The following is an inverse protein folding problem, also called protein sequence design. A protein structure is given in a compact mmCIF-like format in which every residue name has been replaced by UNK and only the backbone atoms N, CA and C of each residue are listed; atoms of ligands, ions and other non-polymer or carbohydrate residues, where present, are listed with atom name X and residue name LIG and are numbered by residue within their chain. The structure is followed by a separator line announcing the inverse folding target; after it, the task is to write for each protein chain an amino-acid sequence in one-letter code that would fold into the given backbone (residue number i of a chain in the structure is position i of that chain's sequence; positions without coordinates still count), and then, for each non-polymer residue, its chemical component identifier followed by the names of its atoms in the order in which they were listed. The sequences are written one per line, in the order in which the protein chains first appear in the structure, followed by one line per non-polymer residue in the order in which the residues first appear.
data_IF_784650035910
#
_entry.id   IF_784650035910
#
_cell.length_a   1.000
_cell.length_b   1.000
_cell.length_c   1.000
_cell.angle_alpha   90.00
_cell.angle_beta   90.00
_cell.angle_gamma   90.00
#
_symmetry.space_group_name_H-M   'P 1'
#
loop_
_entity.id
_entity.type
_entity.pdbx_description
1 polymer ?
#
# COMPACT_ATOMS: atom_id res chain seq x y z
N UNK A 1 -42.28 -0.20 4.71
CA UNK A 1 -42.48 -1.18 3.60
C UNK A 1 -44.00 -0.81 3.27
N UNK A 2 -43.97 -0.60 1.51
CA UNK A 2 -45.38 -0.36 1.18
C UNK A 2 -46.34 -1.69 0.69
N UNK A 3 -47.49 -2.28 1.13
CA UNK A 3 -47.52 -3.80 0.83
C UNK A 3 -48.04 -4.13 -0.68
N UNK A 4 -47.88 -3.01 -1.11
CA UNK A 4 -47.97 -2.86 -2.52
C UNK A 4 -46.04 -3.79 -3.11
N UNK A 5 -45.24 -2.87 -2.53
CA UNK A 5 -43.94 -3.18 -3.37
C UNK A 5 -43.47 -4.28 -2.98
N UNK A 6 -44.08 -5.06 -1.23
CA UNK A 6 -43.63 -6.55 -0.90
C UNK A 6 -44.46 -7.20 -1.55
N UNK A 7 -45.52 -7.28 -2.39
CA UNK A 7 -46.21 -8.51 -3.20
C UNK A 7 -44.93 -8.71 -4.12
N UNK A 8 -44.48 -7.68 -5.31
CA UNK A 8 -43.79 -7.89 -5.96
C UNK A 8 -42.42 -7.94 -6.00
N UNK A 9 -41.47 -7.64 -4.64
CA UNK A 9 -40.54 -8.14 -4.55
C UNK A 9 -40.22 -9.75 -3.83
N UNK A 10 -41.40 -9.89 -2.96
CA UNK A 10 -41.16 -11.21 -2.36
C UNK A 10 -40.80 -12.15 -2.70
N UNK A 11 -40.88 -12.52 -4.39
CA UNK A 11 -40.60 -13.83 -4.88
C UNK A 11 -38.85 -13.49 -5.16
N UNK A 12 -38.78 -12.14 -5.45
CA UNK A 12 -37.42 -11.85 -5.40
C UNK A 12 -36.46 -12.16 -4.36
N UNK A 13 -36.64 -11.55 -2.92
CA UNK A 13 -36.16 -12.05 -2.29
C UNK A 13 -36.18 -13.29 -1.14
N UNK A 14 -37.36 -13.89 -1.24
CA UNK A 14 -37.07 -15.04 -1.09
C UNK A 14 -36.53 -16.44 -1.64
N UNK A 15 -37.63 -16.52 -3.00
CA UNK A 15 -36.68 -17.42 -4.30
C UNK A 15 -34.90 -17.20 -4.78
N UNK A 16 -34.68 -16.02 -4.76
CA UNK A 16 -33.55 -15.68 -5.70
C UNK A 16 -32.58 -15.42 -4.21
N UNK A 17 -32.88 -14.36 -3.14
CA UNK A 17 -31.96 -14.15 -2.59
C UNK A 17 -31.82 -14.90 -1.29
N UNK A 18 -32.88 -15.97 -1.05
CA UNK A 18 -33.04 -17.28 0.42
C UNK A 18 -33.15 -15.66 2.07
N UNK A 19 -33.85 -14.76 1.28
CA UNK A 19 -34.25 -14.01 2.48
C UNK A 19 -35.21 -13.72 2.73
N UNK A 20 -35.68 -13.50 3.89
CA UNK A 20 -37.22 -13.83 4.40
C UNK A 20 -37.42 -11.83 3.85
N UNK A 21 -38.55 -11.52 2.98
CA UNK A 21 -38.93 -10.01 2.62
C UNK A 21 -38.86 -9.38 4.36
N UNK A 22 -39.65 -9.95 5.40
CA UNK A 22 -39.69 -8.99 6.28
C UNK A 22 -38.19 -8.65 7.34
N UNK A 23 -37.16 -9.62 6.70
CA UNK A 23 -35.93 -9.26 7.12
C UNK A 23 -34.70 -8.18 6.48
N UNK A 24 -35.88 -7.73 5.05
CA UNK A 24 -34.66 -7.30 3.87
C UNK A 24 -35.11 -5.57 3.95
N UNK A 25 -34.61 -4.77 4.23
CA UNK A 25 -34.88 -3.61 4.54
C UNK A 25 -34.48 -2.78 3.01
N UNK A 26 -35.58 -2.66 1.50
CA UNK A 26 -35.35 -2.26 0.62
C UNK A 26 -35.94 -0.89 0.29
N UNK A 27 -35.69 -0.37 -0.65
CA UNK A 27 -36.16 1.15 -1.29
C UNK A 27 -36.34 0.76 -2.53
N UNK A 28 -37.71 0.62 -2.68
CA UNK A 28 -38.24 0.40 -4.59
C UNK A 28 -39.23 1.15 -5.32
N UNK A 29 -39.00 1.54 -6.41
CA UNK A 29 -40.19 2.25 -7.09
C UNK A 29 -41.03 1.47 -7.75
N UNK A 30 -42.10 1.12 -8.05
CA UNK A 30 -43.04 0.01 -8.95
C UNK A 30 -44.16 0.91 -9.37
N UNK A 31 -43.61 1.65 -10.55
CA UNK A 31 -44.24 2.54 -11.37
C UNK A 31 -45.56 2.12 -12.04
N UNK A 32 -46.00 1.04 -12.13
CA UNK A 32 -47.01 0.43 -12.84
C UNK A 32 -47.31 -1.03 -12.38
N UNK A 33 -48.04 -0.95 -10.83
CA UNK A 33 -48.57 -2.10 -10.26
C UNK A 33 -49.75 -2.78 -10.99
N UNK A 34 -50.17 -3.80 -10.10
CA UNK A 34 -51.73 -4.55 -11.03
C UNK A 34 -52.66 -4.37 -9.98
N UNK A 35 -53.73 -3.88 -10.35
CA UNK A 35 -55.09 -4.25 -9.20
C UNK A 35 -55.38 -5.58 -8.55
N UNK A 36 -56.31 -5.47 -7.45
CA UNK A 36 -56.74 -6.48 -7.26
C UNK A 36 -57.54 -7.76 -8.62
N UNK A 37 -58.52 -6.75 -9.62
CA UNK A 37 -58.73 -7.17 -10.41
C UNK A 37 -57.69 -6.87 -12.08
N UNK A 38 -56.51 -7.12 -12.11
CA UNK A 38 -55.39 -7.79 -12.89
C UNK A 38 -55.22 -5.80 -13.70
N UNK A 39 -56.02 -4.88 -13.88
CA UNK A 39 -55.74 -3.61 -14.15
C UNK A 39 -54.77 -3.00 -13.58
N UNK A 40 -53.67 -2.55 -14.73
CA UNK A 40 -52.66 -1.45 -14.72
C UNK A 40 -52.69 -0.58 -14.23
N UNK A 41 -52.44 0.18 -13.72
CA UNK A 41 -52.38 1.96 -12.98
C UNK A 41 -51.02 2.54 -12.66
N UNK A 42 -51.11 4.05 -12.96
CA UNK A 42 -49.90 4.00 -12.72
C UNK A 42 -49.97 4.55 -11.49
N UNK A 43 -48.64 3.96 -10.45
CA UNK A 43 -48.79 4.56 -8.91
C UNK A 43 -47.89 6.17 -9.07
N UNK A 44 -48.65 6.96 -8.78
CA UNK A 44 -48.43 8.11 -8.31
C UNK A 44 -47.33 8.58 -6.97
N UNK A 45 -47.59 7.66 -6.28
CA UNK A 45 -46.60 7.59 -5.13
C UNK A 45 -45.01 7.29 -5.89
N UNK A 46 -44.80 6.29 -6.11
CA UNK A 46 -43.35 5.75 -7.23
C UNK A 46 -43.06 6.73 -8.03
N UNK A 47 -44.22 7.51 -9.27
CA UNK A 47 -43.90 8.60 -10.19
C UNK A 47 -43.20 9.90 -9.47
N UNK A 48 -43.80 10.63 -7.69
CA UNK A 48 -43.56 11.92 -7.02
C UNK A 48 -42.20 11.36 -6.56
N UNK A 49 -41.87 9.93 -6.16
CA UNK A 49 -40.91 9.57 -5.28
C UNK A 49 -39.28 10.07 -7.35
N UNK A 50 -39.85 9.12 -8.24
CA UNK A 50 -39.16 9.50 -9.03
C UNK A 50 -39.08 11.11 -9.79
N UNK A 51 -39.87 12.00 -9.65
CA UNK A 51 -40.00 13.44 -10.03
C UNK A 51 -38.65 14.07 -9.05
N UNK A 52 -38.77 13.77 -7.85
CA UNK A 52 -38.08 13.84 -7.25
C UNK A 52 -36.18 13.47 -7.23
N UNK A 53 -36.21 12.22 -7.79
CA UNK A 53 -34.78 11.73 -7.61
C UNK A 53 -34.45 12.86 -9.14
N UNK A 54 -35.60 12.70 -10.22
CA UNK A 54 -35.31 14.04 -11.37
C UNK A 54 -34.81 15.17 -10.70
N UNK A 55 -35.53 15.52 -9.82
CA UNK A 55 -35.29 17.31 -9.57
C UNK A 55 -34.02 17.38 -8.65
N UNK A 56 -33.44 16.33 -7.99
CA UNK A 56 -32.09 16.59 -7.36
C UNK A 56 -31.35 16.10 -8.31
N UNK A 57 -31.14 14.60 -9.11
CA UNK A 57 -29.89 14.63 -9.66
C UNK A 57 -29.79 15.77 -11.03
N UNK A 58 -31.29 16.14 -11.08
CA UNK A 58 -31.23 17.49 -12.62
C UNK A 58 -30.20 18.67 -11.74
N UNK A 59 -30.34 19.39 -10.34
CA UNK A 59 -29.83 20.12 -9.63
C UNK A 59 -28.58 19.92 -9.66
N UNK A 60 -28.04 18.84 -9.41
CA UNK A 60 -26.54 18.15 -9.08
C UNK A 60 -26.02 18.30 -10.04
N UNK A 61 -26.63 17.83 -11.24
CA UNK A 61 -25.80 17.88 -13.11
C UNK A 61 -25.95 19.43 -13.15
N UNK A 62 -26.50 20.15 -12.99
CA UNK A 62 -26.82 21.61 -13.35
C UNK A 62 -25.73 22.39 -12.65
N UNK A 63 -25.20 21.74 -11.01
CA UNK A 63 -24.20 22.60 -10.31
C UNK A 63 -23.14 22.49 -11.41
N UNK A 64 -22.92 21.05 -11.46
CA UNK A 64 -21.67 20.31 -11.93
C UNK A 64 -21.10 21.44 -13.80
N UNK A 65 -21.94 20.80 -14.53
CA UNK A 65 -22.07 21.38 -16.31
C UNK A 65 -21.55 23.49 -15.97
N UNK A 66 -22.47 23.91 -13.99
CA UNK A 66 -22.46 25.50 -14.27
C UNK A 66 -20.64 25.37 -13.87
N UNK A 67 -20.19 24.77 -12.94
CA UNK A 67 -19.38 24.96 -12.46
C UNK A 67 -18.05 25.26 -13.12
N UNK A 68 -18.18 23.69 -14.01
CA UNK A 68 -17.37 22.96 -15.13
C UNK A 68 -17.46 24.74 -16.06
N UNK A 69 -18.16 25.19 -16.72
CA UNK A 69 -18.26 26.18 -17.81
C UNK A 69 -17.68 27.57 -17.17
N UNK A 70 -18.27 27.56 -15.70
CA UNK A 70 -17.57 29.27 -15.22
C UNK A 70 -15.58 28.15 -14.82
N UNK A 71 -15.39 27.70 -14.74
CA UNK A 71 -14.20 27.55 -14.59
C UNK A 71 -13.32 27.47 -15.67
N UNK A 72 -14.04 27.10 -16.51
CA UNK A 72 -13.72 27.16 -18.11
C UNK A 72 -13.01 28.54 -18.55
N UNK A 73 -14.65 29.75 -18.86
CA UNK A 73 -14.54 30.74 -19.06
C UNK A 73 -13.21 31.57 -18.37
N UNK A 74 -13.09 31.21 -17.00
CA UNK A 74 -11.97 31.78 -15.78
C UNK A 74 -10.45 31.76 -16.18
N UNK A 75 -10.55 30.59 -16.78
CA UNK A 75 -9.20 30.11 -16.85
C UNK A 75 -8.71 30.56 -18.10
N UNK A 76 -9.93 30.52 -19.46
CA UNK A 76 -9.24 31.05 -20.32
C UNK A 76 -9.07 32.82 -20.12
N UNK A 77 -9.64 33.42 -19.17
CA UNK A 77 -9.33 34.99 -19.34
C UNK A 77 -7.78 35.72 -18.71
N UNK A 78 -7.48 34.70 -17.72
CA UNK A 78 -6.14 34.09 -16.88
C UNK A 78 -5.24 33.86 -17.79
N UNK A 79 -5.48 33.21 -19.18
CA UNK A 79 -4.56 32.76 -19.79
C UNK A 79 -3.83 34.02 -20.61
N UNK A 80 -5.02 34.98 -20.89
CA UNK A 80 -5.02 36.46 -21.35
C UNK A 80 -4.21 37.61 -20.68
N UNK A 81 -3.83 37.96 -19.27
CA UNK A 81 -3.55 38.03 -18.00
C UNK A 81 -2.28 38.38 -17.49
N UNK A 82 -1.26 38.00 -18.50
CA UNK A 82 0.05 38.22 -18.31
C UNK A 82 1.07 37.49 -17.01
N UNK A 83 -0.06 36.55 -16.46
CA UNK A 83 0.58 35.79 -15.01
C UNK A 83 1.68 34.92 -15.49
N UNK A 84 2.26 34.47 -14.26
CA UNK A 84 3.46 33.72 -14.07
C UNK A 84 3.83 32.61 -15.05
N UNK A 85 4.78 31.54 -15.80
CA UNK A 85 4.59 30.55 -16.20
C UNK A 85 4.15 29.02 -15.23
N UNK A 86 4.66 29.49 -14.47
CA UNK A 86 4.00 28.92 -12.99
C UNK A 86 2.58 28.39 -13.04
N UNK A 87 2.31 29.76 -13.06
CA UNK A 87 0.38 29.94 -12.15
C UNK A 87 -0.06 29.43 -13.08
N UNK A 88 0.01 29.84 -14.90
CA UNK A 88 -0.33 29.12 -16.03
C UNK A 88 -0.20 27.56 -16.32
N UNK A 89 0.59 26.89 -16.24
CA UNK A 89 0.62 25.41 -15.77
C UNK A 89 0.06 24.68 -14.74
N UNK A 90 -0.02 25.10 -13.66
CA UNK A 90 -1.00 24.92 -12.47
C UNK A 90 -2.45 24.69 -13.18
N UNK A 91 -2.67 25.68 -13.17
CA UNK A 91 -4.11 26.32 -13.38
C UNK A 91 -4.78 25.15 -14.69
N UNK A 92 -3.62 24.67 -15.90
CA UNK A 92 -3.83 24.22 -17.14
C UNK A 92 -3.65 22.77 -16.36
N UNK A 93 -3.04 22.51 -15.97
CA UNK A 93 -3.78 20.80 -14.87
C UNK A 93 -4.41 20.73 -14.14
N UNK A 94 -5.18 21.29 -13.01
CA UNK A 94 -6.06 21.81 -12.70
C UNK A 94 -7.42 21.60 -13.79
N UNK A 95 -7.09 22.23 -14.61
CA UNK A 95 -8.16 22.85 -16.01
C UNK A 95 -8.64 21.18 -15.77
N UNK A 96 -7.49 20.25 -16.83
CA UNK A 96 -7.70 19.11 -17.14
C UNK A 96 -8.35 18.13 -16.47
N UNK A 97 -7.40 18.20 -15.23
CA UNK A 97 -8.16 17.39 -13.96
C UNK A 97 -9.56 17.57 -13.61
N UNK A 98 -9.89 18.29 -13.77
CA UNK A 98 -11.34 19.33 -13.40
C UNK A 98 -12.57 18.87 -14.70
N UNK A 99 -11.73 18.68 -16.23
CA UNK A 99 -12.62 18.74 -16.90
C UNK A 99 -12.92 16.62 -16.83
N UNK A 100 -11.93 16.03 -16.57
CA UNK A 100 -12.15 14.46 -16.22
C UNK A 100 -12.79 14.02 -14.77
N UNK A 101 -12.60 14.83 -14.23
CA UNK A 101 -13.42 14.69 -12.92
C UNK A 101 -14.90 15.14 -13.07
N UNK A 102 -15.08 15.83 -13.89
CA UNK A 102 -16.60 16.14 -14.58
C UNK A 102 -17.27 15.09 -15.60
N UNK A 103 -16.42 14.55 -16.63
CA UNK A 103 -16.58 13.83 -17.27
C UNK A 103 -16.71 12.12 -16.78
N UNK A 104 -15.85 11.75 -15.86
CA UNK A 104 -15.84 10.56 -14.98
C UNK A 104 -17.47 9.89 -14.78
N UNK A 105 -17.81 10.96 -13.54
CA UNK A 105 -19.16 10.53 -12.87
C UNK A 105 -20.67 10.41 -14.11
N UNK A 106 -20.02 11.48 -15.05
CA UNK A 106 -21.16 11.59 -16.10
C UNK A 106 -21.18 10.72 -16.97
N UNK A 107 -20.71 10.06 -17.40
CA UNK A 107 -20.28 8.46 -18.37
C UNK A 107 -20.38 7.56 -17.08
N UNK A 108 -19.92 7.41 -16.03
CA UNK A 108 -20.02 6.17 -15.54
C UNK A 108 -21.19 5.82 -14.35
N UNK A 109 -21.85 7.47 -13.79
CA UNK A 109 -22.62 6.97 -12.70
C UNK A 109 -24.04 7.61 -13.55
N UNK A 110 -24.09 9.37 -13.99
CA UNK A 110 -25.10 10.21 -14.24
C UNK A 110 -26.03 9.42 -15.53
N UNK A 111 -25.64 8.69 -16.82
CA UNK A 111 -26.22 8.04 -17.76
C UNK A 111 -26.59 6.90 -17.50
N UNK A 112 -25.90 5.74 -16.83
CA UNK A 112 -26.34 4.68 -16.69
C UNK A 112 -27.52 4.50 -15.72
N UNK A 113 -27.34 5.55 -14.38
CA UNK A 113 -28.25 5.13 -13.36
C UNK A 113 -29.49 6.03 -13.89
N UNK A 114 -29.65 7.24 -14.31
CA UNK A 114 -30.48 7.94 -15.23
C UNK A 114 -31.28 6.54 -16.08
N UNK A 115 -30.82 5.93 -16.99
CA UNK A 115 -31.14 4.89 -18.09
C UNK A 115 -32.19 3.67 -16.86
N UNK A 116 -31.40 3.16 -16.04
CA UNK A 116 -31.67 2.21 -14.49
C UNK A 116 -32.86 2.83 -14.17
N UNK A 117 -33.17 4.14 -13.53
CA UNK A 117 -34.33 4.51 -13.05
C UNK A 117 -35.71 5.10 -14.16
N UNK A 118 -35.27 5.47 -15.25
CA UNK A 118 -36.05 6.01 -16.16
C UNK A 118 -36.57 4.81 -17.02
N UNK A 119 -35.80 3.78 -17.48
CA UNK A 119 -36.25 2.55 -18.46
C UNK A 119 -37.44 1.87 -17.56
N UNK A 120 -37.45 1.65 -16.43
CA UNK A 120 -39.02 1.01 -16.11
C UNK A 120 -40.30 1.88 -16.51
N UNK A 121 -40.08 3.40 -16.52
CA UNK A 121 -40.95 4.03 -16.88
C UNK A 121 -41.67 3.63 -18.29
N UNK A 122 -40.86 3.30 -19.33
CA UNK A 122 -41.08 2.93 -20.40
C UNK A 122 -41.29 1.15 -20.55
N UNK A 123 -41.51 0.71 -19.98
CA UNK A 123 -41.54 -0.90 -20.29
C UNK A 123 -39.98 -1.24 -20.25
N UNK A 124 -39.03 -0.74 -20.09
CA UNK A 124 -37.15 -1.25 -20.52
C UNK A 124 -36.80 -1.80 -19.63
N UNK A 125 -36.54 -3.30 -19.56
CA UNK A 125 -36.30 -3.79 -18.72
C UNK A 125 -34.83 -3.17 -18.41
N UNK A 126 -34.11 -3.17 -17.67
CA UNK A 126 -32.64 -2.56 -17.11
C UNK A 126 -31.85 -3.08 -15.99
N UNK A 127 -32.55 -4.48 -15.75
CA UNK A 127 -31.96 -5.04 -14.45
C UNK A 127 -30.27 -5.71 -14.71
N UNK A 128 -30.05 -5.72 -15.68
CA UNK A 128 -28.62 -6.32 -16.34
C UNK A 128 -27.70 -5.37 -16.11
N UNK A 129 -28.31 -4.37 -15.96
CA UNK A 129 -27.26 -3.20 -15.71
C UNK A 129 -27.09 -2.89 -13.69
N UNK A 130 -28.07 -3.15 -13.04
CA UNK A 130 -27.99 -2.93 -11.89
C UNK A 130 -26.65 -3.36 -10.94
N UNK A 131 -26.42 -4.80 -10.80
CA UNK A 131 -24.81 -5.00 -10.86
C UNK A 131 -23.37 -4.60 -10.92
N UNK A 132 -23.36 -4.36 -11.84
CA UNK A 132 -22.54 -3.01 -12.88
C UNK A 132 -22.63 -2.11 -11.79
N UNK A 133 -23.56 -1.36 -12.45
CA UNK A 133 -23.56 0.18 -11.39
C UNK A 133 -23.51 -0.09 -10.14
N UNK A 134 -23.80 -1.10 -9.26
CA UNK A 134 -23.40 -1.10 -8.08
C UNK A 134 -21.93 -1.18 -7.75
N UNK A 135 -21.29 -1.91 -8.58
CA UNK A 135 -19.88 -1.59 -8.49
C UNK A 135 -19.40 -0.71 -8.25
N UNK A 136 -19.47 -0.52 -9.68
CA UNK A 136 -19.12 0.74 -10.23
C UNK A 136 -18.95 2.19 -9.42
N UNK A 137 -20.40 2.20 -9.03
CA UNK A 137 -20.66 3.53 -7.62
C UNK A 137 -19.84 3.11 -6.39
N UNK A 138 -19.47 1.80 -5.67
CA UNK A 138 -19.25 1.72 -4.53
C UNK A 138 -17.33 2.02 -5.31
N UNK A 139 -17.05 1.65 -6.41
CA UNK A 139 -15.23 1.97 -6.75
C UNK A 139 -15.22 3.52 -6.86
N UNK A 140 -16.51 4.03 -7.60
CA UNK A 140 -16.32 5.42 -7.95
C UNK A 140 -15.46 6.49 -6.97
N UNK A 141 -15.89 6.45 -5.24
CA UNK A 141 -14.90 7.28 -4.64
C UNK A 141 -13.16 7.01 -4.64
N UNK A 142 -12.74 6.08 -5.07
CA UNK A 142 -11.49 5.69 -5.42
C UNK A 142 -11.18 6.15 -6.62
N UNK A 143 -11.83 6.02 -7.51
CA UNK A 143 -11.68 6.80 -9.37
C UNK A 143 -11.62 8.59 -9.32
N UNK A 144 -12.29 9.12 -8.30
CA UNK A 144 -12.42 10.31 -8.44
C UNK A 144 -10.96 11.16 -7.81
N UNK A 145 -10.13 10.89 -7.16
CA UNK A 145 -8.96 11.56 -7.24
C UNK A 145 -8.35 11.25 -8.47
N UNK A 146 -8.07 10.04 -8.88
CA UNK A 146 -7.46 9.69 -9.73
C UNK A 146 -6.76 10.40 -10.88
N UNK A 147 -7.80 11.40 -11.66
CA UNK A 147 -7.49 12.42 -12.34
C UNK A 147 -6.56 13.67 -12.06
N UNK A 148 -6.67 13.95 -10.23
CA UNK A 148 -6.05 14.85 -9.81
C UNK A 148 -4.80 14.58 -9.56
N UNK A 149 -4.36 13.20 -9.53
CA UNK A 149 -3.27 12.49 -9.08
C UNK A 149 -2.47 12.37 -10.43
N UNK A 150 -2.90 12.32 -11.29
CA UNK A 150 -2.82 12.10 -12.98
C UNK A 150 -1.75 13.14 -13.50
N UNK A 151 -2.67 14.36 -13.39
CA UNK A 151 -2.50 15.76 -14.21
C UNK A 151 -2.10 16.49 -13.24
N UNK A 152 -1.87 16.53 -11.99
CA UNK A 152 -1.20 17.65 -11.14
C UNK A 152 0.11 17.17 -10.64
N UNK A 153 1.17 17.30 -11.34
CA UNK A 153 2.87 17.02 -11.30
C UNK A 153 2.99 17.49 -9.70
N UNK A 154 2.40 18.24 -9.00
CA UNK A 154 3.03 18.05 -7.27
C UNK A 154 2.39 16.85 -6.58
N UNK A 155 0.95 16.39 -6.83
CA UNK A 155 0.28 14.85 -6.64
C UNK A 155 0.88 13.88 -6.92
N UNK A 156 1.66 13.87 -8.45
CA UNK A 156 2.41 12.68 -9.14
C UNK A 156 4.13 12.66 -8.54
N UNK A 157 4.74 13.84 -7.83
CA UNK A 157 6.37 14.21 -7.23
C UNK A 157 5.68 13.39 -6.34
N UNK A 158 4.15 13.80 -4.70
CA UNK A 158 4.39 13.63 -3.89
C UNK A 158 4.18 11.96 -4.28
N UNK A 159 3.41 11.62 -4.55
CA UNK A 159 2.90 9.86 -4.83
C UNK A 159 4.59 9.25 -4.82
N UNK A 160 5.21 9.68 -5.95
CA UNK A 160 6.40 8.96 -6.44
C UNK A 160 7.31 8.89 -4.99
N UNK A 161 7.41 10.37 -4.84
CA UNK A 161 8.71 10.53 -2.81
C UNK A 161 8.10 9.63 -2.64
N UNK A 162 6.31 9.15 -2.06
CA UNK A 162 5.84 8.21 -0.84
C UNK A 162 6.53 6.81 -1.65
N UNK A 163 6.14 6.91 -2.15
CA UNK A 163 7.04 5.41 -3.33
C UNK A 163 8.47 5.10 -2.83
N UNK A 164 8.90 6.37 -3.21
CA UNK A 164 10.45 5.89 -2.76
C UNK A 164 10.69 6.01 -1.00
N UNK A 165 9.96 6.72 -0.23
CA UNK A 165 9.71 6.70 1.01
C UNK A 165 9.68 5.20 2.07
N UNK A 166 8.96 4.41 1.01
CA UNK A 166 8.60 2.91 1.65
C UNK A 166 10.21 2.85 1.79
N UNK A 167 10.89 2.60 0.83
CA UNK A 167 12.66 2.07 1.29
C UNK A 167 13.25 2.89 2.63
N UNK A 168 13.00 3.88 2.87
CA UNK A 168 14.02 4.26 4.05
C UNK A 168 12.80 3.96 4.99
N UNK A 169 11.32 3.95 5.03
CA UNK A 169 10.81 3.17 6.50
C UNK A 169 11.14 1.70 6.36
N UNK A 170 11.10 0.57 5.71
CA UNK A 170 11.66 -0.79 5.31
C UNK A 170 12.93 -1.04 6.37
N UNK A 171 14.07 0.06 5.68
CA UNK A 171 15.27 0.37 6.48
C UNK A 171 15.28 0.48 7.66
N UNK A 172 14.72 1.07 8.46
CA UNK A 172 13.94 1.45 9.89
C UNK A 172 13.70 0.04 10.62
N UNK A 173 12.20 -0.46 9.27
CA UNK A 173 11.69 -1.18 10.53
C UNK A 173 12.79 -2.39 10.04
N UNK A 174 13.45 -2.72 9.41
CA UNK A 174 14.33 -3.71 9.35
C UNK A 174 15.43 -3.43 10.78
N UNK A 175 16.07 -2.44 10.91
CA UNK A 175 16.52 -2.23 12.32
C UNK A 175 16.01 -2.50 13.72
N UNK A 176 14.74 -1.80 13.36
CA UNK A 176 13.82 -1.73 14.56
C UNK A 176 13.90 -3.56 14.76
N UNK A 177 13.19 -4.50 14.23
CA UNK A 177 13.27 -5.76 14.27
C UNK A 177 14.68 -6.46 15.01
N UNK A 178 15.58 -6.14 14.91
CA UNK A 178 17.03 -6.31 15.14
C UNK A 178 16.99 -5.90 16.59
N UNK A 179 16.51 -4.77 16.74
CA UNK A 179 16.65 -4.33 18.66
C UNK A 179 15.34 -5.24 19.19
N UNK A 180 15.04 -5.28 18.93
CA UNK A 180 13.58 -6.18 19.20
C UNK A 180 14.20 -7.80 19.36
N UNK A 181 14.53 -8.54 18.68
CA UNK A 181 15.28 -9.62 18.58
C UNK A 181 16.44 -9.70 19.86
N UNK A 182 17.22 -8.41 19.44
CA UNK A 182 18.33 -8.04 20.66
C UNK A 182 17.65 -8.61 22.36
N UNK A 183 16.73 -7.75 22.52
CA UNK A 183 16.11 -7.91 23.77
C UNK A 183 15.33 -8.90 23.83
N UNK A 184 14.31 -9.83 23.16
CA UNK A 184 14.56 -10.93 23.54
C UNK A 184 15.06 -12.05 24.06
N UNK A 185 16.64 -11.96 23.16
CA UNK A 185 17.61 -12.59 23.53
C UNK A 185 18.17 -12.47 24.88
N UNK A 186 18.40 -11.40 25.32
CA UNK A 186 18.14 -10.60 26.70
C UNK A 186 17.83 -11.35 27.71
N UNK A 187 16.62 -11.56 27.69
CA UNK A 187 15.54 -11.99 28.61
C UNK A 187 15.80 -11.39 30.34
N UNK A 188 15.87 -9.79 29.99
CA UNK A 188 15.71 -9.12 31.04
C UNK A 188 14.49 -8.32 31.25
N UNK A 189 13.07 -9.15 30.51
CA UNK A 189 11.85 -8.26 30.71
C UNK A 189 11.89 -6.60 30.12
N UNK A 190 13.10 -6.73 28.65
CA UNK A 190 12.64 -5.45 28.14
C UNK A 190 12.45 -5.49 27.16
N UNK A 191 11.33 -6.50 26.81
CA UNK A 191 10.10 -6.73 25.29
C UNK A 191 8.85 -5.82 26.13
N UNK A 192 8.88 -5.37 27.34
CA UNK A 192 7.81 -4.65 28.04
C UNK A 192 7.56 -3.07 27.29
N UNK A 193 9.06 -2.94 26.67
CA UNK A 193 9.57 -1.54 25.84
C UNK A 193 8.33 -1.73 24.13
N UNK A 194 8.20 -2.87 23.92
CA UNK A 194 7.91 -3.25 22.80
C UNK A 194 5.80 -3.50 22.98
N UNK A 195 5.33 -3.43 24.23
CA UNK A 195 4.26 -3.10 24.46
C UNK A 195 3.27 -1.96 24.64
N UNK A 196 2.26 -1.57 24.62
CA UNK A 196 1.04 -0.96 24.89
C UNK A 196 1.52 0.45 24.75
N UNK A 197 1.50 1.72 25.61
CA UNK A 197 2.32 3.51 24.81
C UNK A 197 3.47 2.78 23.75
N UNK A 198 4.45 2.41 24.51
CA UNK A 198 5.66 2.49 24.19
C UNK A 198 5.92 1.73 22.35
N UNK A 199 4.74 1.34 22.10
CA UNK A 199 4.77 0.82 20.22
C UNK A 199 4.53 1.78 19.61
N UNK A 200 3.89 3.16 19.86
CA UNK A 200 3.68 4.37 19.40
C UNK A 200 4.79 4.72 19.50
N UNK A 201 6.05 5.10 19.74
CA UNK A 201 7.41 5.49 19.68
C UNK A 201 7.79 4.39 18.40
N UNK A 202 7.91 3.25 18.55
CA UNK A 202 8.58 2.68 17.68
C UNK A 202 8.07 2.39 16.37
N UNK A 203 6.89 2.74 16.37
CA UNK A 203 6.33 3.01 15.03
C UNK A 203 6.29 4.51 14.54
N UNK A 204 6.81 5.29 14.96
CA UNK A 204 7.37 6.98 15.24
C UNK A 204 8.51 6.82 14.12
N UNK A 205 9.31 6.25 14.66
CA UNK A 205 10.79 6.40 13.64
C UNK A 205 10.63 5.89 12.50
N UNK A 206 10.55 4.58 12.20
CA UNK A 206 9.90 4.69 10.83
C UNK A 206 9.43 5.73 10.03
N UNK A 207 7.90 5.83 10.06
CA UNK A 207 7.47 6.93 9.73
C UNK A 207 8.16 8.64 9.73
N UNK A 208 8.97 8.71 10.55
CA UNK A 208 10.14 9.89 10.35
C UNK A 208 11.15 10.16 9.43
N UNK A 209 11.51 8.60 9.63
CA UNK A 209 12.42 7.80 8.33
C UNK A 209 12.10 8.36 6.63
N UNK A 210 10.48 7.98 6.51
CA UNK A 210 9.60 8.04 5.76
C UNK A 210 9.39 9.55 4.99
N UNK A 211 9.23 10.79 6.00
CA UNK A 211 8.99 11.99 6.50
C UNK A 211 10.76 12.73 5.50
N UNK A 212 11.26 12.19 6.50
CA UNK A 212 12.51 12.46 5.95
C UNK A 212 12.52 12.57 4.74
N UNK A 213 12.44 11.63 4.08
CA UNK A 213 12.42 10.81 2.49
C UNK A 213 11.99 11.92 1.60
N UNK A 214 10.97 11.59 2.09
CA UNK A 214 9.40 12.94 1.01
C UNK A 214 10.28 14.58 1.12
N UNK A 215 10.42 15.18 2.26
CA UNK A 215 10.77 15.85 2.53
C UNK A 215 12.48 16.37 1.32
N UNK A 216 13.42 14.86 1.40
CA UNK A 216 14.30 14.87 0.58
C UNK A 216 14.23 15.21 -1.17
N UNK A 217 13.32 14.34 -1.29
CA UNK A 217 12.52 14.40 -2.55
C UNK A 217 11.92 15.65 -2.90
N UNK A 218 11.29 16.70 -1.98
CA UNK A 218 10.58 17.27 -2.36
C UNK A 218 11.60 18.96 -2.41
N UNK A 219 12.36 19.03 -1.73
CA UNK A 219 13.28 19.86 -1.51
C UNK A 219 15.08 19.82 -2.72
N UNK A 220 15.21 18.58 -2.89
CA UNK A 220 16.69 18.72 -3.22
C UNK A 220 16.67 17.73 -4.17
N UNK A 221 15.96 16.76 -4.34
CA UNK A 221 15.70 15.94 -5.32
C UNK A 221 14.70 16.10 -6.26
N UNK A 222 13.88 17.12 -6.55
CA UNK A 222 12.76 17.76 -6.87
C UNK A 222 13.16 17.61 -9.05
N UNK A 223 11.94 17.73 -9.86
CA UNK A 223 12.14 17.80 -11.16
C UNK A 223 12.23 19.38 -10.90
N UNK A 224 13.50 19.59 -12.44
CA UNK A 224 13.96 20.79 -12.45
C UNK A 224 14.21 20.56 -14.07
N UNK A 225 14.41 22.32 -14.54
CA UNK A 225 14.60 22.26 -16.30
C UNK A 225 15.72 21.36 -16.36
N UNK A 226 17.02 21.71 -15.58
CA UNK A 226 18.55 21.30 -15.51
C UNK A 226 18.39 19.79 -15.50
N UNK A 227 17.74 18.94 -14.44
CA UNK A 227 17.25 17.38 -14.20
C UNK A 227 16.70 16.80 -15.65
N UNK A 228 15.44 17.49 -16.49
CA UNK A 228 14.79 16.73 -17.73
C UNK A 228 15.66 17.00 -18.58
N UNK A 229 16.84 18.08 -19.06
CA UNK A 229 17.31 18.20 -19.86
C UNK A 229 18.38 16.87 -20.16
N UNK A 230 19.06 16.66 -18.44
CA UNK A 230 19.53 15.37 -18.46
C UNK A 230 19.58 14.02 -18.65
N UNK A 231 17.72 13.70 -17.98
CA UNK A 231 17.26 12.70 -18.07
C UNK A 231 16.53 12.30 -19.03
N UNK A 232 16.21 13.58 -20.13
CA UNK A 232 15.29 13.30 -21.73
C UNK A 232 15.34 11.98 -22.35
N UNK A 233 17.17 11.93 -22.82
CA UNK A 233 17.44 11.01 -23.87
C UNK A 233 17.83 9.51 -22.72
N UNK A 234 17.82 9.79 -21.55
CA UNK A 234 17.82 8.22 -21.14
C UNK A 234 16.51 7.80 -20.81
N UNK A 235 15.55 8.67 -20.66
CA UNK A 235 13.88 8.32 -20.25
C UNK A 235 13.40 7.82 -21.32
N UNK A 236 13.48 8.77 -22.59
CA UNK A 236 13.25 8.28 -24.24
C UNK A 236 13.95 7.20 -24.70
N UNK A 237 14.76 6.50 -24.44
CA UNK A 237 15.39 5.40 -24.85
C UNK A 237 14.99 4.29 -24.49
N UNK A 238 15.20 4.51 -22.90
CA UNK A 238 15.08 3.42 -22.05
C UNK A 238 13.70 2.94 -21.75
N UNK A 239 12.77 4.08 -21.56
CA UNK A 239 11.34 3.47 -21.22
C UNK A 239 10.42 3.98 -22.45
N UNK A 240 11.16 4.63 -22.87
CA UNK A 240 10.14 4.92 -24.84
C UNK A 240 8.53 5.80 -24.18
N UNK A 241 9.07 6.67 -23.28
CA UNK A 241 8.07 7.70 -22.75
C UNK A 241 8.69 9.07 -23.22
N UNK A 242 7.90 10.04 -23.22
CA UNK A 242 8.30 11.28 -22.93
C UNK A 242 8.63 11.98 -21.64
N UNK A 243 9.21 12.57 -21.35
CA UNK A 243 9.71 13.15 -20.09
C UNK A 243 8.44 13.98 -19.24
N UNK A 244 7.93 14.48 -20.17
CA UNK A 244 6.60 15.47 -19.64
C UNK A 244 6.16 14.58 -18.81
N UNK A 245 5.48 13.14 -19.40
CA UNK A 245 4.78 12.43 -18.89
C UNK A 245 5.45 11.26 -17.98
N UNK A 246 6.79 11.54 -17.40
CA UNK A 246 7.32 10.74 -16.44
C UNK A 246 7.17 11.35 -15.15
N UNK A 247 7.70 10.55 -14.36
CA UNK A 247 7.66 11.46 -12.98
C UNK A 247 9.06 11.08 -12.28
N UNK A 248 9.93 11.71 -11.89
CA UNK A 248 11.17 10.88 -11.17
C UNK A 248 11.20 12.15 -10.11
N UNK A 249 12.50 11.54 -9.35
CA UNK A 249 12.95 11.96 -8.44
C UNK A 249 14.85 11.71 -9.04
N UNK A 250 15.73 12.75 -8.96
CA UNK A 250 16.97 12.62 -9.46
C UNK A 250 17.86 13.35 -8.68
N UNK A 251 18.87 12.76 -8.17
CA UNK A 251 20.51 13.20 -7.86
C UNK A 251 21.38 13.11 -8.66
N UNK A 252 21.47 14.54 -9.52
CA UNK A 252 22.62 15.03 -10.28
C UNK A 252 23.31 16.12 -10.18
N UNK A 253 24.53 14.80 -9.43
CA UNK A 253 25.75 15.39 -9.19
C UNK A 253 26.75 16.52 -10.02
N UNK A 254 26.91 16.13 -11.62
CA UNK A 254 27.62 16.96 -12.47
C UNK A 254 26.89 17.47 -13.64
N UNK A 255 25.71 18.26 -13.59
CA UNK A 255 25.65 19.00 -14.41
C UNK A 255 26.29 19.55 -15.51
N UNK A 256 26.07 19.46 -16.70
CA UNK A 256 27.02 20.94 -17.47
C UNK A 256 25.68 22.36 -17.46
N UNK A 257 26.59 23.04 -17.48
CA UNK A 257 25.92 24.46 -17.45
C UNK A 257 25.76 25.34 -19.03
N UNK A 258 24.65 25.70 -19.19
CA UNK A 258 24.69 26.28 -20.59
C UNK A 258 25.66 26.91 -21.28
N UNK A 259 26.73 26.93 -20.78
CA UNK A 259 28.27 27.26 -21.08
C UNK A 259 29.29 25.91 -21.56
N UNK A 260 28.78 24.92 -21.39
CA UNK A 260 29.38 23.52 -21.15
C UNK A 260 30.27 22.88 -20.21
N UNK A 261 30.20 24.29 -19.50
CA UNK A 261 31.32 24.01 -18.11
C UNK A 261 30.49 22.57 -17.40
N UNK A 262 30.76 21.87 -16.51
CA UNK A 262 30.31 20.74 -15.82
C UNK A 262 31.34 21.58 -14.05
N UNK A 263 29.96 21.73 -13.47
CA UNK A 263 29.83 22.35 -12.14
C UNK A 263 29.48 20.80 -11.35
N UNK A 264 29.55 20.61 -9.42
CA UNK A 264 28.77 20.26 -8.89
C UNK A 264 27.83 21.01 -8.15
N UNK A 265 26.51 20.25 -8.47
CA UNK A 265 25.22 20.34 -7.53
C UNK A 265 24.96 20.33 -6.15
N UNK A 266 25.30 21.43 -5.62
CA UNK A 266 25.87 21.75 -4.15
C UNK A 266 24.28 20.58 -3.04
N UNK A 267 23.05 20.87 -4.53
CA UNK A 267 21.58 20.06 -3.84
C UNK A 267 21.46 18.61 -3.42
N UNK A 268 22.09 18.35 -4.71
CA UNK A 268 22.11 17.09 -5.23
C UNK A 268 23.11 16.17 -3.97
N UNK A 269 24.05 17.06 -4.02
CA UNK A 269 25.26 16.48 -3.09
C UNK A 269 24.60 16.83 -1.51
N UNK A 270 24.14 17.95 -0.67
CA UNK A 270 23.33 17.45 0.29
C UNK A 270 22.36 16.88 0.39
N UNK A 271 21.42 16.31 -0.63
CA UNK A 271 20.72 14.98 -0.87
C UNK A 271 21.63 13.72 -0.31
N UNK A 272 22.19 13.56 -1.08
CA UNK A 272 23.13 12.60 -1.32
C UNK A 272 23.68 12.19 0.68
N UNK A 273 24.26 13.44 0.97
CA UNK A 273 24.70 12.88 2.91
C UNK A 273 23.59 12.98 3.25
N UNK A 274 22.39 13.62 3.15
CA UNK A 274 21.33 12.97 3.92
C UNK A 274 20.99 11.57 4.02
N UNK A 275 20.89 11.33 2.68
CA UNK A 275 20.81 9.82 2.11
C UNK A 275 21.90 8.87 3.03
N UNK A 276 22.92 9.51 2.94
CA UNK A 276 23.64 8.32 3.57
C UNK A 276 23.96 8.18 5.19
N UNK A 277 23.87 9.48 5.32
CA UNK A 277 23.43 9.96 7.06
C UNK A 277 22.82 8.84 7.10
N UNK A 278 21.39 9.31 6.77
CA UNK A 278 19.94 8.23 7.27
C UNK A 278 20.02 6.45 7.13
N UNK A 279 20.83 6.51 6.06
CA UNK A 279 21.00 4.74 5.64
C UNK A 279 22.02 4.38 6.91
N UNK A 280 23.30 4.83 6.50
CA UNK A 280 24.69 4.61 7.78
C UNK A 280 23.93 4.75 9.24
N UNK A 281 22.94 5.65 9.64
CA UNK A 281 22.80 5.26 10.86
C UNK A 281 21.52 3.99 11.58
N UNK A 282 20.61 3.95 10.59
CA UNK A 282 19.89 2.74 10.29
C UNK A 282 20.96 1.20 10.27
N UNK A 283 22.26 1.10 9.29
CA UNK A 283 22.90 0.38 9.15
C UNK A 283 23.71 0.14 10.43
N UNK A 284 23.78 0.95 10.77
CA UNK A 284 24.64 1.06 12.45
C UNK A 284 24.01 0.21 13.55
N UNK A 285 22.75 0.71 13.74
CA UNK A 285 22.18 -0.33 14.25
C UNK A 285 22.12 -1.64 14.35
N UNK A 286 21.61 -1.89 12.98
CA UNK A 286 21.40 -3.73 12.46
C UNK A 286 22.88 -3.97 13.17
N UNK A 287 23.67 -3.32 12.59
CA UNK A 287 25.49 -3.77 13.11
C UNK A 287 25.41 -4.49 14.26
N UNK A 288 25.20 -3.06 15.25
CA UNK A 288 25.61 -2.89 16.26
C UNK A 288 24.77 -4.02 17.23
N UNK A 289 23.22 -3.93 16.91
CA UNK A 289 22.21 -4.77 17.33
C UNK A 289 22.34 -6.36 17.15
N UNK A 290 23.18 -6.61 15.79
CA UNK A 290 23.51 -7.84 15.24
C UNK A 290 24.84 -8.21 16.17
N UNK A 291 25.53 -8.07 16.42
CA UNK A 291 27.33 -7.79 16.86
C UNK A 291 26.58 -8.50 18.58
N UNK A 292 25.71 -7.66 19.33
CA UNK A 292 25.60 -7.34 20.68
C UNK A 292 25.18 -8.88 20.86
N UNK A 293 24.08 -9.14 19.75
CA UNK A 293 23.14 -10.47 19.97
C UNK A 293 24.00 -11.69 19.48
N UNK A 294 24.64 -11.27 19.44
CA UNK A 294 25.98 -12.59 18.85
C UNK A 294 26.62 -12.67 19.91
N UNK A 295 27.16 -11.51 20.79
CA UNK A 295 27.94 -11.36 21.73
C UNK A 295 27.45 -12.46 23.03
N UNK A 296 26.07 -11.80 23.38
CA UNK A 296 25.10 -12.58 24.35
C UNK A 296 25.01 -14.13 24.12
N UNK A 297 24.55 -14.55 22.71
CA UNK A 297 24.27 -15.88 22.49
C UNK A 297 25.66 -17.19 22.61
N UNK A 298 26.64 -16.19 22.19
CA UNK A 298 28.01 -16.78 22.65
C UNK A 298 28.69 -16.85 24.21
N UNK A 299 28.10 -16.06 24.82
CA UNK A 299 27.79 -16.07 26.87
C UNK A 299 26.98 -17.14 27.41
N UNK A 300 25.65 -17.34 26.74
CA UNK A 300 24.76 -17.94 27.39
C UNK A 300 25.36 -19.40 26.62
N UNK A 301 25.81 -20.11 25.92
CA UNK A 301 26.44 -20.79 25.55
C UNK A 301 27.64 -21.48 26.08
N UNK A 302 28.54 -20.41 26.88
CA UNK A 302 29.50 -20.67 27.91
C UNK A 302 29.19 -21.10 29.28
N UNK A 303 27.46 -20.82 29.50
CA UNK A 303 27.47 -21.03 31.07
C UNK A 303 26.92 -22.15 31.18
N UNK A 304 26.80 -23.20 30.37
CA UNK A 304 26.08 -24.63 30.73
C UNK A 304 24.73 -24.75 30.95
N UNK A 305 24.03 -24.25 29.96
CA UNK A 305 22.68 -24.91 30.26
C UNK A 305 21.96 -25.90 29.27
N UNK A 306 21.07 -26.28 29.67
CA UNK A 306 20.70 -28.20 29.49
C UNK A 306 21.03 -28.17 27.47
N UNK A 307 21.67 -29.83 27.51
CA UNK A 307 21.74 -30.02 25.83
C UNK A 307 20.87 -29.35 24.75
N UNK A 308 19.55 -29.64 25.35
CA UNK A 308 18.14 -28.69 24.34
C UNK A 308 18.27 -27.56 24.42
N UNK A 309 18.83 -26.70 25.44
CA UNK A 309 18.62 -25.48 25.55
C UNK A 309 20.06 -24.74 24.39
N UNK A 310 20.96 -25.72 24.84
CA UNK A 310 22.12 -25.48 23.90
C UNK A 310 21.93 -25.44 22.10
N UNK A 311 20.97 -26.82 21.90
CA UNK A 311 20.73 -27.24 20.26
C UNK A 311 19.86 -25.69 19.97
N UNK A 312 18.96 -25.28 20.52
CA UNK A 312 17.73 -24.04 20.44
C UNK A 312 18.70 -22.77 20.04
N UNK A 313 19.97 -22.41 21.24
CA UNK A 313 20.43 -21.86 20.78
C UNK A 313 21.76 -21.80 19.71
N UNK A 314 22.04 -22.80 19.23
CA UNK A 314 22.91 -22.64 17.93
C UNK A 314 22.01 -22.75 16.90
N UNK A 315 20.79 -22.83 16.77
CA UNK A 315 19.70 -22.90 15.85
C UNK A 315 19.35 -21.53 15.58
N UNK A 316 18.82 -20.64 16.57
CA UNK A 316 18.79 -19.18 16.63
C UNK A 316 19.95 -18.76 16.04
N UNK A 317 21.10 -18.68 16.69
CA UNK A 317 22.42 -18.47 16.42
C UNK A 317 22.68 -18.35 14.78
N UNK A 318 22.83 -19.42 14.09
CA UNK A 318 22.42 -19.63 12.72
C UNK A 318 21.65 -19.44 11.86
N UNK A 319 20.33 -18.94 12.46
CA UNK A 319 19.22 -18.17 11.92
C UNK A 319 19.12 -16.43 12.16
N UNK A 320 20.33 -15.94 12.90
CA UNK A 320 20.29 -15.08 13.19
C UNK A 320 21.46 -14.16 12.26
N UNK A 321 22.53 -15.03 12.29
CA UNK A 321 23.62 -14.11 11.42
C UNK A 321 23.11 -14.45 10.08
N UNK A 322 22.70 -15.42 9.55
CA UNK A 322 21.93 -15.57 7.70
C UNK A 322 20.85 -13.97 8.07
N UNK A 323 20.15 -14.07 8.74
CA UNK A 323 19.24 -13.43 8.83
C UNK A 323 19.97 -12.12 8.77
N UNK A 324 21.11 -11.46 9.71
CA UNK A 324 22.06 -10.20 9.67
C UNK A 324 22.82 -9.87 7.85
N UNK A 325 22.92 -10.95 7.79
CA UNK A 325 23.84 -11.31 6.42
C UNK A 325 22.80 -10.52 5.09
N UNK A 326 21.63 -11.03 5.12
CA UNK A 326 20.65 -11.13 4.28
C UNK A 326 20.40 -9.52 3.59
N UNK A 327 19.97 -8.40 4.64
CA UNK A 327 19.66 -7.32 4.10
C UNK A 327 21.18 -6.41 3.71
N UNK A 328 21.86 -7.20 4.86
CA UNK A 328 23.63 -6.23 4.37
C UNK A 328 24.05 -6.27 3.19
N UNK A 329 23.93 -7.57 2.85
CA UNK A 329 24.25 -7.81 1.09
C UNK A 329 22.94 -7.71 0.15
N UNK A 330 21.81 -7.53 0.12
CA UNK A 330 21.06 -7.28 -0.48
C UNK A 330 20.64 -6.07 -0.57
N UNK A 331 20.53 -5.45 0.66
CA UNK A 331 19.81 -3.96 0.59
C UNK A 331 20.88 -3.22 0.53
N UNK A 332 21.64 -2.95 1.92
CA UNK A 332 22.61 -2.14 2.47
C UNK A 332 23.70 -2.19 1.40
N UNK A 333 24.39 -2.61 1.44
CA UNK A 333 25.70 -2.38 0.56
C UNK A 333 25.23 -2.49 -1.20
N UNK A 334 24.31 -2.70 -1.91
CA UNK A 334 23.76 -2.32 -3.18
C UNK A 334 23.13 -1.03 -3.55
N UNK A 335 22.68 -0.66 -2.32
CA UNK A 335 22.16 0.57 -2.55
C UNK A 335 23.09 1.74 -2.52
N UNK A 336 24.15 1.33 -1.13
CA UNK A 336 25.09 2.42 -0.82
C UNK A 336 25.98 2.50 -2.17
N UNK A 337 26.58 1.49 -3.09
CA UNK A 337 27.23 1.38 -4.44
C UNK A 337 25.98 2.36 -5.33
N UNK A 338 25.01 2.09 -5.14
CA UNK A 338 23.90 2.94 -5.96
C UNK A 338 23.64 4.13 -6.08
N UNK A 339 23.72 4.84 -4.97
CA UNK A 339 23.92 6.20 -4.47
C UNK A 339 25.65 6.49 -4.55
N UNK A 340 26.24 6.09 -4.19
CA UNK A 340 27.86 6.81 -4.29
C UNK A 340 28.48 6.41 -5.01
N UNK A 341 28.13 5.49 -6.18
CA UNK A 341 28.57 5.35 -7.49
C UNK A 341 28.71 6.56 -8.67
N UNK A 342 27.38 7.04 -8.71
CA UNK A 342 27.06 8.46 -9.42
C UNK A 342 28.19 9.47 -9.47
N UNK A 343 28.36 9.84 -7.74
CA UNK A 343 29.43 10.92 -7.36
C UNK A 343 30.58 10.48 -8.03
N UNK A 344 31.53 8.97 -7.99
CA UNK A 344 32.75 8.92 -8.53
C UNK A 344 32.74 8.80 -10.12
N UNK A 345 31.67 9.04 -10.62
CA UNK A 345 31.21 8.67 -12.23
C UNK A 345 31.39 7.09 -12.97
N UNK A 346 30.99 6.65 -11.69
CA UNK A 346 30.80 4.77 -12.21
C UNK A 346 29.59 4.93 -12.29
N UNK A 347 28.99 4.03 -13.64
CA UNK A 347 27.86 4.07 -14.31
C UNK A 347 27.03 3.19 -13.53
N UNK A 348 26.10 2.83 -12.87
CA UNK A 348 25.64 1.90 -11.98
C UNK A 348 24.06 1.52 -12.18
N UNK A 349 23.62 2.25 -13.52
CA UNK A 349 22.24 1.95 -13.86
C UNK A 349 21.75 0.50 -14.32
N UNK A 350 22.61 -0.42 -14.67
CA UNK A 350 22.40 -1.45 -14.64
C UNK A 350 22.12 -2.30 -13.13
N UNK A 351 22.21 -1.90 -11.91
CA UNK A 351 21.58 -3.02 -10.84
C UNK A 351 20.80 -1.98 -10.48
N UNK A 352 19.92 -0.72 -11.05
CA UNK A 352 18.57 0.00 -10.89
C UNK A 352 17.67 -1.46 -10.64
N UNK A 353 17.56 -2.14 -12.03
CA UNK A 353 16.35 -3.30 -12.05
C UNK A 353 16.29 -4.48 -11.27
N UNK A 354 17.81 -5.21 -10.91
CA UNK A 354 17.99 -5.92 -10.11
C UNK A 354 17.46 -5.71 -8.84
N UNK A 355 18.02 -4.65 -7.79
CA UNK A 355 17.89 -3.96 -6.98
C UNK A 355 16.58 -3.87 -6.30
N UNK A 356 15.39 -3.40 -7.34
CA UNK A 356 14.05 -2.91 -7.06
C UNK A 356 13.32 -4.32 -6.92
N UNK A 357 14.24 -5.74 -7.60
CA UNK A 357 13.09 -6.54 -7.53
C UNK A 357 13.79 -6.83 -5.98
N UNK A 358 14.62 -7.82 -5.66
CA UNK A 358 15.84 -7.92 -4.45
C UNK A 358 14.84 -7.21 -3.05
N UNK A 359 14.63 -5.63 -3.14
CA UNK A 359 13.71 -4.41 -2.21
C UNK A 359 12.56 -6.03 -2.10
N UNK A 360 11.74 -5.32 -3.24
CA UNK A 360 10.97 -5.98 -3.14
C UNK A 360 10.47 -7.97 -3.05
N UNK A 361 11.56 -8.43 -3.38
CA UNK A 361 11.69 -9.79 -2.82
C UNK A 361 11.87 -10.03 -0.65
N UNK A 362 12.71 -9.08 -0.38
CA UNK A 362 13.24 -8.97 0.92
C UNK A 362 12.21 -9.20 2.08
N UNK A 363 11.07 -9.01 2.00
CA UNK A 363 9.87 -9.40 3.20
C UNK A 363 9.88 -10.88 2.92
N UNK A 364 9.97 -11.52 1.94
CA UNK A 364 9.67 -13.27 1.89
C UNK A 364 11.27 -13.49 1.71
N UNK A 365 12.13 -12.84 2.06
CA UNK A 365 13.62 -13.69 2.43
C UNK A 365 13.98 -13.02 3.92
N UNK A 366 13.90 -12.52 4.66
CA UNK A 366 13.93 -12.80 5.90
C UNK A 366 13.54 -13.76 6.72
N UNK A 367 12.39 -14.14 6.94
CA UNK A 367 11.76 -15.31 7.62
C UNK A 367 12.66 -16.60 7.11
N UNK A 368 12.73 -16.68 5.41
CA UNK A 368 13.62 -17.99 4.99
C UNK A 368 14.21 -18.78 6.49
N UNK A 369 15.60 -18.21 7.17
CA UNK A 369 16.75 -18.66 7.84
C UNK A 369 15.86 -19.59 8.92
N UNK A 370 14.88 -18.22 9.52
CA UNK A 370 14.46 -19.07 10.86
C UNK A 370 13.77 -20.39 10.27
N UNK A 371 12.49 -20.28 9.80
CA UNK A 371 12.11 -21.50 8.95
C UNK A 371 12.76 -22.75 8.96
N UNK A 372 14.09 -22.21 8.15
CA UNK A 372 15.58 -23.60 7.99
C UNK A 372 16.02 -23.88 9.11
N UNK A 373 16.48 -22.91 9.79
CA UNK A 373 17.43 -23.36 10.85
C UNK A 373 17.26 -23.73 12.14
N UNK A 374 15.72 -23.02 12.40
CA UNK A 374 14.89 -23.67 13.59
C UNK A 374 14.20 -24.96 13.70
N UNK A 375 14.54 -25.93 14.54
CA UNK A 375 14.28 -27.51 14.38
C UNK A 375 12.41 -27.52 14.23
N UNK A 376 12.06 -26.84 15.42
CA UNK A 376 10.60 -26.46 15.96
C UNK A 376 9.55 -25.70 15.01
N UNK A 377 9.95 -24.84 13.62
CA UNK A 377 9.81 -24.34 12.60
C UNK A 377 9.23 -25.91 11.76
N UNK A 378 10.59 -26.23 11.29
CA UNK A 378 11.23 -26.65 10.25
C UNK A 378 9.67 -28.34 10.38
N UNK A 379 10.09 -28.64 11.79
CA UNK A 379 9.34 -29.71 12.20
C UNK A 379 7.66 -29.32 11.70
N UNK A 380 7.00 -28.40 12.31
CA UNK A 380 5.76 -27.76 11.74
C UNK A 380 5.41 -27.40 10.27
N UNK A 381 6.61 -27.20 9.90
CA UNK A 381 6.60 -27.09 8.17
C UNK A 381 5.86 -28.00 7.79
N UNK A 382 7.09 -29.46 7.86
CA UNK A 382 7.12 -30.73 7.37
C UNK A 382 5.65 -30.87 7.85
N UNK A 383 4.94 -31.08 8.83
CA UNK A 383 3.82 -31.74 9.06
C UNK A 383 2.89 -31.35 8.50
N UNK A 384 2.74 -29.64 8.35
CA UNK A 384 1.52 -28.95 7.42
C UNK A 384 1.53 -29.67 6.32
N UNK A 385 2.84 -29.96 5.60
CA UNK A 385 3.28 -30.34 4.28
C UNK A 385 2.49 -31.54 4.34
N UNK A 386 3.16 -32.15 5.01
CA UNK A 386 2.83 -34.28 5.17
C UNK A 386 1.22 -34.55 5.36
N UNK A 387 0.38 -33.23 6.46
CA UNK A 387 -0.72 -33.45 6.27
C UNK A 387 -1.62 -33.19 4.74
N UNK A 388 -0.95 -32.26 4.10
CA UNK A 388 -1.30 -31.76 3.19
C UNK A 388 -1.20 -32.32 1.65
N UNK A 389 -0.26 -33.16 1.68
CA UNK A 389 0.33 -33.96 0.90
C UNK A 389 -0.08 -35.36 0.59
N UNK A 390 -0.53 -35.87 1.76
CA UNK A 390 -0.94 -37.17 2.50
C UNK A 390 0.42 -38.12 2.58
N UNK A 391 0.94 -37.27 3.60
CA UNK A 391 1.84 -38.69 3.36
C UNK A 391 2.04 -39.38 5.19
N UNK A 392 2.21 -40.60 4.40
CA UNK A 392 1.64 -42.23 5.43
C UNK A 392 3.24 -42.13 6.48
N UNK A 393 2.65 -41.79 7.71
CA UNK A 393 3.70 -41.76 8.69
C UNK A 393 4.30 -43.05 8.91
N UNK A 394 5.97 -43.55 9.03
CA UNK A 394 6.60 -44.10 9.76
C UNK A 394 7.06 -43.48 11.10
N UNK A 395 6.31 -44.01 11.96
CA UNK A 395 6.97 -43.50 13.65
C UNK A 395 8.53 -44.46 13.89
N UNK A 396 9.43 -43.50 14.20
CA UNK A 396 10.72 -43.80 14.29
C UNK A 396 9.92 -43.29 16.04
N UNK A 397 9.91 -44.33 16.94
CA UNK A 397 9.72 -44.04 18.36
C UNK A 397 10.77 -44.01 18.93
N UNK A 398 11.53 -42.69 19.79
CA UNK A 398 12.23 -42.04 20.48
C UNK A 398 12.21 -42.77 21.97
N UNK A 399 12.44 -43.93 21.90
CA UNK A 399 12.64 -44.31 23.49
C UNK A 399 12.64 -43.54 24.27
N UNK A 400 12.45 -42.72 25.00
CA UNK A 400 12.60 -41.85 26.14
C UNK A 400 11.50 -40.79 26.95
N UNK A 401 10.47 -40.76 26.12
CA UNK A 401 9.25 -40.16 26.30
C UNK A 401 8.10 -41.10 27.62
N UNK A 402 8.53 -42.33 27.91
CA UNK A 402 7.56 -43.16 28.52
C UNK A 402 7.76 -42.90 30.18
N UNK A 403 8.52 -42.31 30.38
CA UNK A 403 8.79 -42.17 31.86
C UNK A 403 8.00 -40.62 32.27
N UNK A 404 7.84 -39.37 31.49
CA UNK A 404 7.46 -38.57 31.75
C UNK A 404 6.03 -38.00 31.42
N UNK A 405 4.94 -39.02 31.27
CA UNK A 405 3.62 -38.78 31.31
C UNK A 405 3.11 -39.10 32.28
N UNK A 406 3.41 -40.30 33.47
CA UNK A 406 3.44 -40.19 35.05
C UNK A 406 3.14 -39.14 36.19
N UNK A 407 3.88 -38.29 35.35
CA UNK A 407 4.11 -37.12 36.63
C UNK A 407 3.53 -35.89 36.30
N UNK A 408 3.16 -35.18 35.06
CA UNK A 408 2.22 -34.40 34.71
C UNK A 408 0.26 -34.73 35.05
N UNK A 409 -0.16 -35.31 34.78
CA UNK A 409 -1.19 -35.90 34.59
C UNK A 409 -2.06 -34.76 36.54
N UNK A 410 -0.84 -34.46 37.42
CA UNK A 410 -1.68 -34.59 38.88
C UNK A 410 -1.64 -32.86 38.93
N UNK A 411 -1.28 -32.09 37.97
CA UNK A 411 -1.47 -30.70 38.05
C UNK A 411 -1.87 -30.09 36.95
N UNK A 412 -3.80 -30.60 36.45
CA UNK A 412 -4.60 -29.70 36.34
C UNK A 412 -4.76 -28.16 36.45
N UNK A 413 -4.65 -27.11 35.98
CA UNK A 413 -5.73 -25.92 35.62
C UNK A 413 -5.47 -25.08 36.68
N UNK A 414 -4.89 -23.85 36.74
CA UNK A 414 -5.68 -22.92 36.45
C UNK A 414 -5.04 -21.95 35.35
N UNK A 415 -5.81 -21.38 34.19
CA UNK A 415 -5.69 -19.73 33.84
C UNK A 415 -4.71 -19.03 33.81
N UNK A 416 -4.25 -19.53 32.25
CA UNK A 416 -4.08 -17.91 31.97
C UNK A 416 -3.13 -18.05 30.76
N UNK A 417 -3.96 -18.30 29.44
CA UNK A 417 -3.41 -18.50 27.71
C UNK A 417 -4.15 -18.40 26.72
N UNK A 418 -4.86 -17.31 26.69
CA UNK A 418 -5.61 -16.93 25.62
C UNK A 418 -4.84 -15.50 25.05
N UNK A 419 -4.70 -15.21 23.99
CA UNK A 419 -3.78 -14.21 23.48
C UNK A 419 -2.92 -13.94 22.90
N UNK A 420 -2.12 -15.42 21.89
CA UNK A 420 -0.94 -14.45 21.22
C UNK A 420 -1.90 -13.73 19.70
#
# INVERSE_FOLDING_TARGET
MNPVSDRYLKPIFEDILHIPIEHAVYSGAIFWPTDQNGVVYFNWYSGAGFINLLVTMGFAFTVVIVAGAKSWIKIRHLRKQGESKFTKNLQMQLYKALVAQTLIPVFLLFIPFSALFTGPLFFIDCEFLSAPLTFIYALYPALDPIPILFFVDNYRITISSMLCACCGVTMYGIAIHFVYRLFALERLGRLRYFKGAYLLFWFSIPILAGMNWIVLCWFLLSMNPVSDRYLRPIIEDIFHIPIEHAVYSAAIFWPTNLEGAIYFNWYSGAGLINLLLSMGFAFSVVVVAGAKSWMKTRHLRKQGESKFTRNLQMQLYKALVAQTLIPVFLLFLPFAVLFVGPLLFIDCEFLSVPLTFIYALYPALDPIPILFFVDNYRITISKFFCCFFGCKKNQVIDSGESEYKVHISDRTMSNNFLYI
#
